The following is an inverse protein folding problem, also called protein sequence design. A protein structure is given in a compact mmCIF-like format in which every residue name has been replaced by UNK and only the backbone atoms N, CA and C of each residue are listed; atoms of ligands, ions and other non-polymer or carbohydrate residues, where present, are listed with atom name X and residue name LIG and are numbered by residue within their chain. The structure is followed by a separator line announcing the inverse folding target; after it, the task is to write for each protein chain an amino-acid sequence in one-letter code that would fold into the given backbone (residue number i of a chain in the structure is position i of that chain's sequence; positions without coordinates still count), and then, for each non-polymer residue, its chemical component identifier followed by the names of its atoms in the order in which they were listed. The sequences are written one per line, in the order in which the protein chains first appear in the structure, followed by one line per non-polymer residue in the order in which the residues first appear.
data_IF_973701008790
#
_entry.id   IF_973701008790
#
_cell.length_a   1.000
_cell.length_b   1.000
_cell.length_c   1.000
_cell.angle_alpha   90.00
_cell.angle_beta   90.00
_cell.angle_gamma   90.00
#
_symmetry.space_group_name_H-M   'P 1'
#
loop_
_entity.id
_entity.type
_entity.pdbx_description
1 polymer ?
#
# COMPACT_ATOMS: atom_id res chain seq x y z
N UNK A 1 -9.16 -18.99 -21.83
CA UNK A 1 -8.24 -18.78 -22.69
C UNK A 1 -7.57 -17.87 -21.60
N UNK A 2 -5.89 -18.05 -20.92
CA UNK A 2 -5.29 -17.84 -19.67
C UNK A 2 -5.16 -16.50 -20.12
N UNK A 3 -5.62 -15.47 -19.41
CA UNK A 3 -5.25 -14.32 -19.92
C UNK A 3 -3.94 -13.26 -18.73
N UNK A 4 -4.06 -14.21 -17.59
CA UNK A 4 -3.56 -13.86 -16.43
C UNK A 4 -2.15 -14.52 -15.99
N UNK A 5 -1.26 -13.74 -15.88
CA UNK A 5 0.32 -14.37 -15.70
C UNK A 5 0.04 -15.67 -14.55
N UNK A 6 -0.17 -15.55 -13.25
CA UNK A 6 -0.52 -16.23 -12.67
C UNK A 6 -1.26 -17.66 -12.94
N UNK A 7 -2.72 -17.45 -13.90
CA UNK A 7 -3.01 -18.39 -14.02
C UNK A 7 -2.32 -19.35 -15.08
N UNK A 8 -1.24 -18.67 -15.65
CA UNK A 8 -0.30 -19.06 -17.00
C UNK A 8 0.48 -20.13 -16.55
N UNK A 9 1.13 -19.49 -15.25
CA UNK A 9 2.26 -20.03 -14.13
C UNK A 9 1.81 -21.26 -13.99
N UNK A 10 0.46 -20.97 -13.08
CA UNK A 10 0.37 -22.38 -12.54
C UNK A 10 -0.48 -23.74 -13.56
N UNK A 11 -1.30 -23.23 -14.54
CA UNK A 11 -1.68 -24.11 -15.76
C UNK A 11 -0.37 -24.66 -16.48
N UNK A 12 0.97 -23.94 -15.98
CA UNK A 12 2.12 -24.34 -17.40
C UNK A 12 3.39 -25.22 -15.93
N UNK A 13 3.07 -24.74 -14.44
CA UNK A 13 3.93 -25.49 -14.00
C UNK A 13 3.45 -26.06 -12.22
N UNK A 14 1.71 -26.42 -12.41
CA UNK A 14 1.07 -27.04 -11.65
C UNK A 14 0.88 -28.57 -12.40
N UNK A 15 1.03 -29.17 -11.25
CA UNK A 15 0.22 -30.75 -11.52
C UNK A 15 -1.16 -30.71 -11.56
N UNK A 16 -1.72 -30.84 -12.97
CA UNK A 16 -3.63 -30.82 -13.09
C UNK A 16 -4.03 -31.82 -13.58
N UNK A 17 -4.76 -32.73 -12.88
CA UNK A 17 -5.86 -34.04 -13.23
C UNK A 17 -6.83 -33.57 -14.46
N UNK A 18 -7.20 -31.87 -14.87
CA UNK A 18 -8.16 -32.12 -15.71
C UNK A 18 -7.54 -31.42 -16.89
N UNK A 19 -8.32 -31.11 -18.08
CA UNK A 19 -7.75 -30.60 -19.29
C UNK A 19 -7.02 -29.29 -18.97
N UNK A 20 -5.97 -29.43 -19.77
CA UNK A 20 -5.12 -27.90 -19.95
C UNK A 20 -5.66 -26.57 -20.36
N UNK A 21 -5.51 -25.59 -19.91
CA UNK A 21 -5.99 -24.45 -20.30
C UNK A 21 -5.27 -24.07 -21.58
N UNK A 22 -6.00 -22.88 -22.38
CA UNK A 22 -5.19 -22.81 -23.74
C UNK A 22 -4.52 -21.15 -22.96
N UNK A 23 -3.08 -21.14 -23.67
CA UNK A 23 -2.58 -19.91 -23.07
C UNK A 23 -2.57 -19.15 -24.22
N UNK A 24 -2.74 -17.73 -24.04
CA UNK A 24 -3.09 -16.82 -25.27
C UNK A 24 -1.46 -16.65 -25.78
N UNK A 25 -1.20 -17.01 -27.19
CA UNK A 25 0.25 -17.17 -27.44
C UNK A 25 0.71 -15.29 -27.77
N UNK A 26 2.16 -15.11 -27.27
CA UNK A 26 3.32 -14.03 -27.05
C UNK A 26 3.05 -12.81 -28.17
N UNK A 27 2.95 -11.74 -27.77
CA UNK A 27 3.18 -10.76 -28.73
C UNK A 27 4.68 -10.61 -28.85
N UNK A 28 5.40 -11.37 -29.86
CA UNK A 28 6.52 -11.71 -30.37
C UNK A 28 7.29 -9.93 -30.71
N UNK A 29 6.58 -9.16 -31.04
CA UNK A 29 7.12 -8.25 -31.79
C UNK A 29 7.53 -6.90 -30.62
N UNK A 30 6.17 -7.46 -29.43
CA UNK A 30 6.60 -6.41 -28.16
C UNK A 30 7.89 -7.02 -27.59
N UNK A 31 7.97 -8.19 -27.45
CA UNK A 31 9.05 -8.82 -26.64
C UNK A 31 10.21 -8.50 -27.02
N UNK A 32 10.72 -8.70 -28.49
CA UNK A 32 11.79 -8.25 -29.35
C UNK A 32 12.00 -6.64 -28.69
N UNK A 33 11.36 -6.20 -29.23
CA UNK A 33 11.32 -4.26 -28.48
C UNK A 33 11.74 -4.33 -27.03
N UNK A 34 11.36 -5.14 -26.35
CA UNK A 34 11.83 -5.10 -24.35
C UNK A 34 12.69 -5.75 -24.16
N UNK A 35 13.20 -6.32 -24.88
CA UNK A 35 14.50 -7.10 -24.44
C UNK A 35 16.12 -6.40 -24.75
N UNK A 36 16.03 -5.38 -25.58
CA UNK A 36 16.97 -4.30 -25.59
C UNK A 36 16.75 -2.98 -25.13
N UNK A 37 17.79 -2.05 -24.61
CA UNK A 37 17.44 -1.38 -23.82
C UNK A 37 17.71 -0.40 -24.83
N UNK A 38 16.81 1.06 -24.74
CA UNK A 38 16.69 2.09 -26.02
C UNK A 38 18.17 2.58 -25.77
N UNK A 39 18.78 3.20 -27.08
CA UNK A 39 20.12 4.02 -26.65
C UNK A 39 19.92 5.02 -26.05
N UNK A 40 20.71 5.35 -24.89
CA UNK A 40 20.62 7.04 -24.21
C UNK A 40 19.71 6.57 -23.01
N UNK A 41 18.91 5.06 -22.82
CA UNK A 41 18.14 5.06 -21.65
C UNK A 41 18.57 4.76 -20.36
N UNK A 42 19.09 5.73 -19.76
CA UNK A 42 19.68 5.48 -18.14
C UNK A 42 18.68 4.99 -17.03
N UNK A 43 18.61 4.87 -15.51
CA UNK A 43 18.31 4.77 -14.76
C UNK A 43 17.40 6.14 -14.32
N UNK A 44 17.99 7.14 -14.64
CA UNK A 44 17.14 8.02 -13.96
C UNK A 44 16.09 8.34 -15.29
N UNK A 45 15.80 7.50 -16.35
CA UNK A 45 14.70 7.81 -17.20
C UNK A 45 13.53 6.74 -16.72
N UNK A 46 13.89 5.07 -15.74
CA UNK A 46 13.16 4.95 -15.46
C UNK A 46 12.55 5.55 -14.21
N UNK A 47 13.57 6.01 -13.38
CA UNK A 47 13.11 7.02 -12.24
C UNK A 47 11.92 7.54 -12.35
N UNK A 48 11.75 8.61 -13.53
CA UNK A 48 11.12 9.59 -14.12
C UNK A 48 10.65 9.08 -14.57
N UNK A 49 9.77 7.75 -15.10
CA UNK A 49 8.41 7.47 -15.62
C UNK A 49 8.29 6.59 -14.41
N UNK A 50 8.73 6.40 -13.20
CA UNK A 50 8.00 5.95 -11.85
C UNK A 50 6.81 7.21 -11.62
N UNK A 51 8.02 8.06 -11.19
CA UNK A 51 7.34 9.53 -10.90
C UNK A 51 6.35 9.56 -11.71
N UNK A 52 6.27 9.34 -12.87
CA UNK A 52 5.28 9.91 -14.09
C UNK A 52 3.80 9.10 -13.61
N UNK A 53 4.20 7.62 -13.48
CA UNK A 53 2.94 6.39 -12.98
C UNK A 53 2.41 7.22 -11.74
N UNK A 54 3.39 7.70 -10.48
CA UNK A 54 2.77 7.85 -9.05
C UNK A 54 2.32 9.06 -9.19
N UNK A 55 2.37 10.04 -10.02
CA UNK A 55 1.65 11.44 -10.43
C UNK A 55 0.49 11.40 -10.70
N UNK A 56 0.34 10.20 -11.45
CA UNK A 56 -0.94 9.95 -12.11
C UNK A 56 -1.56 8.52 -11.94
N UNK A 57 -1.17 7.80 -10.68
CA UNK A 57 -1.86 6.99 -10.01
C UNK A 57 -2.44 7.73 -8.67
N UNK A 58 -3.37 8.28 -8.79
CA UNK A 58 -4.30 8.57 -7.73
C UNK A 58 -4.47 7.59 -6.39
N UNK A 59 -3.99 7.97 -5.54
CA UNK A 59 -4.50 7.45 -4.22
C UNK A 59 -6.02 6.63 -3.99
N UNK A 60 -5.71 5.36 -4.28
CA UNK A 60 -6.39 4.31 -3.30
C UNK A 60 -7.17 4.44 -2.13
N UNK A 61 -7.73 5.67 -2.03
CA UNK A 61 -8.61 5.86 -0.87
C UNK A 61 -9.58 7.15 -1.34
N UNK A 62 -10.62 7.58 -1.68
CA UNK A 62 -11.27 8.61 -1.74
C UNK A 62 -12.60 8.25 -2.60
N UNK A 63 -12.04 8.14 -3.87
CA UNK A 63 -12.83 8.15 -4.79
C UNK A 63 -13.41 6.97 -5.53
N UNK A 64 -14.50 5.58 -4.79
CA UNK A 64 -15.56 5.56 -6.18
C UNK A 64 -15.60 6.34 -6.90
N UNK A 65 -14.63 6.08 -8.16
CA UNK A 65 -14.46 7.14 -9.17
C UNK A 65 -16.27 7.03 -10.18
N UNK A 66 -16.66 7.74 -10.30
CA UNK A 66 -17.73 8.28 -10.73
C UNK A 66 -17.94 7.25 -12.05
N UNK A 67 -19.36 6.61 -11.87
CA UNK A 67 -19.22 5.41 -12.33
C UNK A 67 -19.53 5.69 -14.39
N UNK A 68 -19.48 7.24 -14.50
CA UNK A 68 -19.23 7.76 -15.51
C UNK A 68 -17.89 7.35 -16.42
N UNK A 69 -17.01 7.08 -15.50
CA UNK A 69 -15.33 6.74 -15.77
C UNK A 69 -15.48 5.63 -16.52
N UNK A 70 -16.19 4.97 -16.46
CA UNK A 70 -16.11 3.33 -17.10
C UNK A 70 -17.34 3.22 -17.99
N UNK A 71 -18.47 3.62 -17.81
CA UNK A 71 -19.86 3.31 -18.50
C UNK A 71 -20.02 4.66 -19.64
N UNK A 72 -20.60 4.68 -20.70
CA UNK A 72 -20.26 5.36 -21.99
C UNK A 72 -21.97 5.60 -21.52
N UNK A 73 -22.94 4.96 -21.30
CA UNK A 73 -24.51 4.99 -21.25
C UNK A 73 -24.83 3.98 -20.24
N UNK A 74 -25.78 4.84 -19.54
CA UNK A 74 -26.65 4.00 -18.24
C UNK A 74 -28.39 3.84 -19.18
N UNK A 75 -28.73 3.04 -19.45
CA UNK A 75 -30.56 2.90 -19.74
C UNK A 75 -31.26 1.75 -18.44
N UNK A 76 -32.55 1.97 -18.37
CA UNK A 76 -33.18 1.87 -17.58
C UNK A 76 -34.62 0.87 -18.10
N UNK A 77 -35.14 -0.05 -17.30
CA UNK A 77 -35.97 -1.06 -17.99
C UNK A 77 -37.60 0.22 -18.15
N UNK A 78 -37.52 1.39 -17.20
CA UNK A 78 -38.79 2.09 -16.84
C UNK A 78 -38.23 3.65 -16.49
N UNK A 79 -38.88 4.70 -16.53
CA UNK A 79 -38.66 5.86 -16.91
C UNK A 79 -39.77 6.24 -16.11
N UNK A 80 -40.38 6.77 -14.77
CA UNK A 80 -41.33 7.49 -14.47
C UNK A 80 -41.26 9.18 -13.78
N UNK A 81 -40.13 9.79 -14.34
CA UNK A 81 -40.44 11.20 -14.74
C UNK A 81 -38.66 11.44 -15.84
N UNK A 82 -38.32 12.69 -15.26
CA UNK A 82 -37.34 13.23 -16.31
C UNK A 82 -35.98 13.22 -15.45
N UNK A 83 -34.94 12.01 -16.27
CA UNK A 83 -33.50 12.31 -15.25
C UNK A 83 -33.43 10.91 -14.26
N UNK A 84 -34.54 9.90 -14.22
CA UNK A 84 -34.48 8.76 -13.25
C UNK A 84 -33.54 8.15 -13.25
N UNK A 85 -32.54 7.64 -14.34
CA UNK A 85 -31.10 7.28 -14.22
C UNK A 85 -29.94 8.36 -14.15
N UNK A 86 -30.26 9.31 -14.44
CA UNK A 86 -29.13 9.84 -13.79
C UNK A 86 -28.83 10.13 -12.22
N UNK A 87 -30.07 9.34 -11.51
CA UNK A 87 -29.62 9.19 -9.91
C UNK A 87 -29.09 8.12 -9.59
N UNK A 88 -28.87 7.27 -10.55
CA UNK A 88 -28.12 6.08 -10.53
C UNK A 88 -26.61 5.89 -10.48
N UNK A 89 -26.23 7.63 -10.57
CA UNK A 89 -24.77 8.21 -10.94
C UNK A 89 -24.26 9.25 -10.23
N UNK A 90 -25.51 9.79 -9.17
CA UNK A 90 -25.45 11.23 -8.67
C UNK A 90 -24.22 11.31 -7.39
N UNK A 91 -24.23 10.27 -7.07
CA UNK A 91 -23.69 10.13 -5.92
C UNK A 91 -24.24 10.68 -4.54
N UNK A 92 -25.52 10.89 -4.65
CA UNK A 92 -26.52 10.95 -3.55
C UNK A 92 -27.16 10.09 -3.00
N UNK A 93 -27.25 9.34 -2.01
CA UNK A 93 -27.95 8.43 -1.58
C UNK A 93 -29.51 8.94 -1.13
N UNK A 94 -30.00 10.05 -1.16
CA UNK A 94 -31.24 10.85 -0.81
C UNK A 94 -32.36 10.33 -2.18
N UNK A 95 -31.63 10.26 -3.13
CA UNK A 95 -32.26 9.96 -4.47
C UNK A 95 -32.28 8.55 -4.79
N UNK A 96 -33.02 8.16 -5.95
CA UNK A 96 -32.88 6.98 -6.48
C UNK A 96 -33.72 6.13 -7.70
N UNK A 97 -33.63 5.59 -8.60
CA UNK A 97 -34.54 5.26 -9.60
C UNK A 97 -35.13 4.42 -9.21
N UNK A 98 -36.29 4.40 -9.09
CA UNK A 98 -37.89 3.32 -8.79
C UNK A 98 -38.09 2.48 -10.32
N UNK A 99 -38.14 1.50 -10.31
CA UNK A 99 -39.07 0.68 -11.37
C UNK A 99 -40.59 0.88 -11.62
N UNK A 100 -41.19 0.80 -12.65
CA UNK A 100 -42.32 0.80 -12.57
C UNK A 100 -42.73 -0.45 -14.30
N UNK A 101 -43.57 -1.59 -13.70
CA UNK A 101 -43.67 -2.63 -14.40
C UNK A 101 -44.05 -3.70 -13.74
N UNK A 102 -43.79 -4.98 -15.11
CA UNK A 102 -44.07 -6.26 -14.52
C UNK A 102 -43.57 -6.83 -13.52
N UNK A 103 -43.73 -7.67 -12.71
CA UNK A 103 -42.87 -8.42 -11.69
C UNK A 103 -41.69 -9.02 -12.34
N UNK A 104 -40.19 -9.04 -11.95
CA UNK A 104 -39.04 -9.79 -12.42
C UNK A 104 -39.08 -8.94 -14.17
N UNK A 105 -39.59 -8.42 -14.02
CA UNK A 105 -39.14 -7.89 -15.66
C UNK A 105 -37.97 -6.42 -15.60
N UNK A 106 -37.79 -6.09 -14.11
CA UNK A 106 -36.99 -4.65 -14.72
C UNK A 106 -35.25 -4.71 -14.64
N UNK A 107 -34.94 -3.65 -15.29
CA UNK A 107 -33.43 -4.14 -15.69
C UNK A 107 -32.73 -3.02 -15.76
N UNK A 108 -31.72 -2.54 -15.12
CA UNK A 108 -30.42 -1.40 -15.23
C UNK A 108 -29.51 -1.93 -16.73
N UNK A 109 -29.06 -1.48 -17.74
CA UNK A 109 -28.14 -1.61 -18.35
C UNK A 109 -27.27 -0.65 -18.88
N UNK A 110 -25.62 -1.43 -18.54
CA UNK A 110 -24.93 -0.14 -18.66
C UNK A 110 -23.72 -0.65 -20.11
N UNK A 111 -23.62 0.47 -21.06
CA UNK A 111 -22.72 0.33 -21.60
C UNK A 111 -21.14 0.58 -21.33
N UNK A 112 -20.44 -0.75 -21.59
CA UNK A 112 -19.33 -0.13 -20.90
C UNK A 112 -18.10 0.34 -21.95
N UNK A 113 -17.28 1.02 -21.24
CA UNK A 113 -16.17 1.50 -22.18
C UNK A 113 -15.57 0.85 -22.76
N UNK A 114 -15.31 0.61 -23.79
CA UNK A 114 -13.88 -0.34 -24.47
C UNK A 114 -12.66 -0.70 -23.57
N UNK A 115 -12.26 -2.09 -23.15
CA UNK A 115 -11.28 -2.52 -22.20
C UNK A 115 -11.47 -2.57 -20.70
N UNK A 116 -12.83 -2.09 -20.23
CA UNK A 116 -13.45 -2.25 -18.94
C UNK A 116 -13.29 -3.53 -18.39
N UNK A 117 -12.50 -3.94 -17.55
CA UNK A 117 -12.75 -5.38 -16.82
C UNK A 117 -13.26 -5.15 -15.35
N UNK A 118 -14.67 -5.50 -15.05
CA UNK A 118 -14.85 -5.38 -13.67
C UNK A 118 -14.42 -6.32 -12.45
N UNK A 119 -14.10 -5.75 -11.46
CA UNK A 119 -13.47 -6.40 -10.47
C UNK A 119 -14.74 -6.93 -9.56
N UNK A 120 -15.63 -5.37 -8.89
CA UNK A 120 -17.16 -5.86 -8.36
C UNK A 120 -17.86 -4.72 -8.97
N UNK A 121 -18.92 -4.74 -8.93
CA UNK A 121 -20.10 -3.86 -9.37
C UNK A 121 -21.15 -4.22 -7.89
N UNK A 122 -21.39 -2.94 -7.20
CA UNK A 122 -22.32 -2.70 -6.32
C UNK A 122 -23.40 -1.86 -6.30
N UNK A 123 -24.56 -2.37 -6.01
CA UNK A 123 -26.45 -1.22 -5.93
C UNK A 123 -25.79 -0.84 -4.25
N UNK A 124 -26.22 0.25 -4.79
CA UNK A 124 -26.58 0.69 -3.19
C UNK A 124 -28.34 0.93 -3.30
N UNK A 125 -28.35 0.14 -1.60
CA UNK A 125 -29.68 -0.18 -1.67
C UNK A 125 -30.06 0.74 -0.45
N UNK A 126 -31.09 0.93 0.19
CA UNK A 126 -31.30 1.45 1.78
C UNK A 126 -32.42 0.27 2.02
N UNK A 127 -32.28 0.09 3.17
CA UNK A 127 -33.14 -1.04 3.96
C UNK A 127 -34.52 -0.67 4.49
N UNK A 128 -34.95 0.46 4.10
CA UNK A 128 -35.90 1.03 5.22
C UNK A 128 -36.86 0.91 4.23
N UNK A 129 -36.68 0.89 2.71
CA UNK A 129 -37.22 0.38 1.19
C UNK A 129 -38.25 -0.24 1.20
N UNK A 130 -38.49 -1.06 2.24
CA UNK A 130 -39.46 -2.36 2.70
C UNK A 130 -39.91 -3.58 1.54
N UNK A 131 -41.08 -3.31 0.93
CA UNK A 131 -40.75 -4.31 -0.64
C UNK A 131 -39.95 -3.71 -1.76
N UNK A 132 -39.88 -2.89 -1.58
CA UNK A 132 -39.08 -2.47 -2.91
C UNK A 132 -37.73 -2.46 -2.68
N UNK A 133 -36.95 -3.25 -1.81
CA UNK A 133 -35.45 -3.98 -1.78
C UNK A 133 -35.87 -5.51 -2.57
N UNK A 134 -34.46 -5.06 -3.63
CA UNK A 134 -34.09 -6.26 -4.29
C UNK A 134 -33.95 -7.36 -3.50
N UNK A 135 -34.40 -9.06 -3.71
CA UNK A 135 -33.97 -10.06 -3.32
C UNK A 135 -33.31 -10.52 -3.57
N UNK A 136 -33.40 -11.25 -5.34
CA UNK A 136 -32.28 -11.91 -6.49
C UNK A 136 -32.38 -11.15 -7.61
N UNK A 137 -30.42 -10.43 -7.61
CA UNK A 137 -30.40 -10.24 -8.92
C UNK A 137 -29.56 -10.87 -9.47
N UNK A 138 -29.56 -10.97 -10.85
CA UNK A 138 -28.89 -11.64 -12.19
C UNK A 138 -28.29 -10.50 -12.61
N UNK A 139 -26.82 -11.12 -12.58
CA UNK A 139 -25.96 -10.22 -13.95
C UNK A 139 -25.62 -10.76 -15.17
N UNK A 140 -26.41 -10.14 -16.26
CA UNK A 140 -25.47 -11.09 -17.69
C UNK A 140 -24.97 -9.95 -18.27
N UNK A 141 -24.01 -10.43 -19.18
CA UNK A 141 -23.06 -9.55 -19.63
C UNK A 141 -22.78 -10.56 -21.29
N UNK A 142 -22.60 -9.59 -22.01
CA UNK A 142 -22.33 -9.82 -23.70
C UNK A 142 -22.62 -8.98 -24.53
N UNK A 143 -22.39 -9.06 -25.74
CA UNK A 143 -23.26 -8.54 -26.64
C UNK A 143 -25.25 -7.98 -26.66
N UNK A 144 -25.23 -7.07 -27.11
CA UNK A 144 -27.23 -7.06 -27.14
C UNK A 144 -27.70 -7.83 -27.44
N UNK A 145 -27.55 -9.10 -28.62
CA UNK A 145 -27.90 -10.18 -29.22
C UNK A 145 -27.30 -11.54 -28.37
N UNK A 146 -26.55 -11.36 -27.73
CA UNK A 146 -25.92 -12.57 -27.53
C UNK A 146 -25.70 -12.29 -25.71
N UNK A 147 -26.66 -12.20 -24.52
CA UNK A 147 -26.48 -11.87 -23.48
C UNK A 147 -26.02 -13.49 -22.31
N UNK A 148 -24.61 -13.39 -21.49
CA UNK A 148 -24.62 -14.53 -20.99
C UNK A 148 -24.71 -14.19 -19.09
N UNK A 149 -25.43 -14.74 -18.72
CA UNK A 149 -25.61 -14.69 -17.46
C UNK A 149 -23.76 -15.12 -16.70
N UNK A 150 -23.22 -13.91 -16.15
CA UNK A 150 -22.57 -13.56 -15.45
C UNK A 150 -22.13 -13.89 -14.13
N UNK A 151 -23.35 -13.69 -13.18
CA UNK A 151 -23.24 -13.61 -11.52
C UNK A 151 -24.27 -13.67 -11.83
N UNK A 152 -25.22 -14.84 -10.16
CA UNK A 152 -26.38 -14.72 -9.57
C UNK A 152 -26.81 -14.65 -8.44
N UNK A 153 -26.84 -13.22 -7.78
CA UNK A 153 -26.93 -12.88 -5.89
C UNK A 153 -28.12 -13.06 -5.28
N UNK A 154 -27.88 -13.45 -4.81
CA UNK A 154 -29.18 -13.41 -3.46
C UNK A 154 -29.05 -12.24 -2.19
N UNK A 155 -29.61 -11.18 -1.72
CA UNK A 155 -28.94 -9.95 -1.00
C UNK A 155 -29.68 -10.52 0.19
N UNK A 156 -28.80 -10.35 1.34
CA UNK A 156 -28.95 -10.34 2.43
C UNK A 156 -30.00 -9.75 3.08
N UNK A 157 -31.13 -9.36 3.30
CA UNK A 157 -32.12 -8.82 3.95
C UNK A 157 -32.28 -8.87 5.42
N UNK A 158 -31.58 -9.45 6.04
CA UNK A 158 -31.61 -9.62 7.34
C UNK A 158 -31.19 -8.36 8.42
N UNK A 159 -30.36 -7.46 7.64
CA UNK A 159 -29.85 -6.07 8.68
C UNK A 159 -31.23 -5.71 8.53
N UNK A 160 -31.20 -4.58 9.93
CA UNK A 160 -31.93 -3.63 10.41
C UNK A 160 -31.74 -2.09 10.18
N UNK A 161 -31.95 -1.65 9.20
CA UNK A 161 -32.21 0.30 8.90
C UNK A 161 -30.89 0.67 8.31
N UNK A 162 -31.04 1.60 7.36
CA UNK A 162 -29.83 2.59 6.96
C UNK A 162 -29.51 1.94 4.92
N UNK A 163 -28.89 2.91 4.50
CA UNK A 163 -28.32 2.85 3.41
C UNK A 163 -26.63 1.79 3.04
N UNK A 164 -26.68 1.15 2.10
CA UNK A 164 -25.31 -0.13 1.86
C UNK A 164 -25.41 -0.41 0.12
N UNK A 165 -24.52 -0.61 0.16
CA UNK A 165 -23.32 -1.17 -0.91
C UNK A 165 -23.46 -2.37 -0.76
N UNK A 166 -24.26 -3.88 -1.52
CA UNK A 166 -24.61 -4.75 -1.72
C UNK A 166 -23.59 -4.73 -3.18
N UNK A 167 -22.90 -6.45 -2.96
CA UNK A 167 -21.97 -6.68 -4.43
C UNK A 167 -22.73 -7.95 -5.34
N UNK A 168 -22.74 -7.19 -6.05
CA UNK A 168 -23.76 -8.59 -7.40
C UNK A 168 -22.57 -8.96 -8.27
N UNK A 169 -21.58 -8.86 -8.24
CA UNK A 169 -20.66 -8.99 -9.32
C UNK A 169 -19.41 -9.02 -8.59
N UNK A 170 -18.68 -9.81 -8.76
CA UNK A 170 -16.80 -10.39 -8.53
C UNK A 170 -16.30 -10.68 -9.35
N UNK A 171 -15.32 -10.61 -10.04
CA UNK A 171 -13.88 -10.45 -10.82
C UNK A 171 -14.44 -10.68 -12.56
N UNK A 172 -14.94 -10.38 -13.05
CA UNK A 172 -15.32 -10.43 -14.02
C UNK A 172 -14.39 -11.10 -14.84
N UNK A 173 -14.12 -11.88 -15.33
CA UNK A 173 -13.11 -12.61 -16.63
C UNK A 173 -12.60 -11.95 -17.41
N UNK A 174 -13.33 -11.13 -18.05
CA UNK A 174 -13.16 -10.21 -19.66
C UNK A 174 -13.88 -9.43 -19.55
N UNK A 175 -13.88 -8.23 -20.48
CA UNK A 175 -14.30 -7.42 -20.93
C UNK A 175 -15.81 -7.44 -21.45
N UNK A 176 -17.26 -7.36 -21.13
CA UNK A 176 -17.93 -7.23 -21.80
C UNK A 176 -18.76 -5.65 -22.10
N UNK A 177 -18.45 -5.37 -23.61
CA UNK A 177 -19.54 -4.43 -24.30
C UNK A 177 -20.90 -3.80 -23.14
N UNK A 178 -21.61 -4.76 -22.74
CA UNK A 178 -22.94 -4.27 -22.08
C UNK A 178 -23.08 -5.37 -20.99
N UNK A 179 -23.52 -4.62 -19.82
CA UNK A 179 -23.63 -4.82 -18.63
C UNK A 179 -24.75 -4.99 -18.44
N UNK A 180 -26.17 -6.44 -18.05
CA UNK A 180 -27.43 -5.91 -17.60
C UNK A 180 -27.34 -6.95 -15.98
N UNK A 181 -28.23 -5.84 -15.70
CA UNK A 181 -28.36 -5.82 -14.13
C UNK A 181 -29.99 -6.39 -13.89
N UNK A 182 -30.32 -7.37 -13.73
CA UNK A 182 -31.84 -7.74 -14.08
C UNK A 182 -32.10 -8.28 -12.56
N UNK A 183 -33.20 -7.54 -12.30
CA UNK A 183 -33.61 -7.65 -10.68
C UNK A 183 -34.85 -8.70 -10.82
N UNK A 184 -34.58 -9.82 -10.29
CA UNK A 184 -35.95 -11.10 -10.37
C UNK A 184 -36.87 -11.04 -9.34
N UNK A 185 -36.74 -10.91 -8.21
CA UNK A 185 -37.70 -10.68 -7.15
C UNK A 185 -37.18 -9.61 -5.69
N UNK A 186 -38.25 -8.95 -5.47
CA UNK A 186 -38.05 -8.57 -4.47
C UNK A 186 -38.26 -8.78 -3.08
N UNK A 187 -38.21 -8.15 -2.15
CA UNK A 187 -38.47 -8.72 -0.44
C UNK A 187 -40.10 -8.37 -0.57
N UNK A 188 -40.91 -9.77 0.12
CA UNK A 188 -42.52 -9.48 0.14
C UNK A 188 -43.20 -9.65 -1.34
N UNK A 189 -43.16 -10.07 -1.86
CA UNK A 189 -42.90 -10.33 -3.19
C UNK A 189 -43.77 -8.60 -3.78
N UNK A 190 -42.48 -8.03 -3.20
CA UNK A 190 -42.83 -6.59 -4.48
C UNK A 190 -42.29 -6.35 -5.84
N UNK A 191 -43.16 -5.85 -6.07
CA UNK A 191 -43.35 -5.84 -7.57
C UNK A 191 -42.59 -5.02 -8.31
N UNK A 192 -42.27 -3.58 -7.57
CA UNK A 192 -41.60 -3.09 -7.84
C UNK A 192 -39.82 -2.57 -7.57
N UNK A 193 -38.43 -1.81 -7.80
CA UNK A 193 -37.52 -1.81 -6.87
C UNK A 193 -37.03 -0.50 -6.56
N UNK A 194 -36.12 -0.45 -5.50
CA UNK A 194 -35.92 1.13 -5.79
C UNK A 194 -34.22 0.86 -5.80
N UNK A 195 -33.56 1.49 -6.43
CA UNK A 195 -31.59 1.71 -6.32
C UNK A 195 -31.68 2.91 -6.47
N UNK A 196 -30.69 3.26 -5.38
CA UNK A 196 -30.32 4.61 -4.94
C UNK A 196 -28.52 4.77 -6.02
N UNK A 197 -28.05 4.12 -6.43
CA UNK A 197 -26.94 4.16 -7.03
C UNK A 197 -26.06 3.12 -7.11
N UNK A 198 -24.92 2.95 -8.33
CA UNK A 198 -24.21 1.81 -9.14
C UNK A 198 -23.00 2.61 -8.61
N UNK A 199 -21.83 1.36 -8.67
CA UNK A 199 -20.59 1.68 -7.94
C UNK A 199 -20.05 0.39 -9.06
N UNK A 200 -18.96 0.96 -9.29
CA UNK A 200 -18.08 -0.04 -10.40
C UNK A 200 -16.85 0.06 -9.24
N UNK A 201 -16.26 -1.13 -8.88
CA UNK A 201 -14.41 -1.22 -9.18
C UNK A 201 -14.26 -2.13 -10.56
N UNK A 202 -13.36 -1.68 -10.85
CA UNK A 202 -12.39 -2.53 -12.16
C UNK A 202 -11.21 -3.30 -11.82
N UNK A 203 -11.11 -4.68 -11.88
CA UNK A 203 -9.93 -4.85 -11.91
C UNK A 203 -9.50 -5.22 -12.79
N UNK A 204 -8.43 -4.21 -12.69
CA UNK A 204 -7.83 -3.73 -13.80
C UNK A 204 -7.49 -5.30 -15.01
N UNK A 205 -7.73 -4.91 -15.95
CA UNK A 205 -6.79 -5.58 -16.86
C UNK A 205 -6.06 -3.75 -16.40
N UNK A 206 -4.19 -3.93 -16.14
CA UNK A 206 -3.94 -3.67 -16.26
C UNK A 206 -4.16 -2.27 -17.91
N UNK A 207 -5.05 -1.95 -18.06
CA UNK A 207 -4.86 -0.08 -18.67
C UNK A 207 -3.71 0.36 -17.39
N UNK A 208 -3.14 0.91 -17.22
CA UNK A 208 -1.91 1.35 -16.42
C UNK A 208 -2.67 2.64 -16.24
N UNK A 209 -3.94 3.10 -16.29
CA UNK A 209 -4.50 4.34 -15.88
C UNK A 209 -3.84 5.34 -16.85
N UNK A 210 -3.27 5.03 -18.06
CA UNK A 210 -2.16 5.68 -18.86
C UNK A 210 -2.37 4.82 -20.08
N UNK A 211 -2.46 5.53 -21.72
CA UNK A 211 -2.15 5.55 -22.79
C UNK A 211 -1.26 5.89 -23.25
N UNK A 212 -0.95 5.68 -24.60
CA UNK A 212 -0.09 5.63 -25.35
C UNK A 212 0.06 7.16 -25.73
N UNK A 213 -1.05 7.73 -25.82
CA UNK A 213 -1.69 9.06 -25.51
C UNK A 213 -1.30 10.16 -24.82
N UNK A 214 -0.98 9.33 -23.59
CA UNK A 214 -0.64 10.20 -22.00
C UNK A 214 1.00 10.63 -22.61
N UNK A 215 1.69 10.16 -22.98
CA UNK A 215 3.34 10.41 -23.40
C UNK A 215 2.86 11.29 -24.86
N UNK A 216 1.70 11.81 -24.83
CA UNK A 216 1.36 12.98 -26.17
C UNK A 216 1.27 14.25 -25.57
N UNK A 217 1.21 14.79 -24.06
CA UNK A 217 0.68 16.00 -23.96
C UNK A 217 2.14 16.57 -23.45
N UNK A 218 2.74 17.07 -24.15
CA UNK A 218 4.56 17.82 -24.30
C UNK A 218 4.56 18.93 -22.99
N UNK A 219 2.82 19.57 -22.17
CA UNK A 219 2.82 20.31 -21.33
C UNK A 219 3.01 19.66 -19.97
N UNK A 220 2.75 17.65 -20.09
CA UNK A 220 3.07 16.89 -18.68
C UNK A 220 4.24 16.48 -18.71
N UNK A 221 4.87 15.84 -19.73
CA UNK A 221 6.45 15.61 -20.44
C UNK A 221 7.65 16.79 -20.12
N UNK A 222 7.68 17.60 -20.16
CA UNK A 222 7.89 19.01 -20.20
C UNK A 222 8.71 18.80 -18.37
N UNK A 223 7.96 18.35 -17.18
CA UNK A 223 8.33 18.18 -16.06
C UNK A 223 9.08 16.87 -15.56
N UNK A 224 9.61 15.71 -16.81
CA UNK A 224 10.20 14.80 -16.97
C UNK A 224 11.55 14.61 -18.25
N UNK A 225 12.16 15.74 -18.41
CA UNK A 225 12.95 15.74 -19.41
C UNK A 225 14.12 14.50 -19.65
N UNK A 226 14.19 13.01 -18.88
CA UNK A 226 14.85 12.61 -19.73
C UNK A 226 13.79 12.01 -19.93
N UNK A 227 12.88 11.23 -19.82
CA UNK A 227 11.58 10.85 -21.24
C UNK A 227 11.18 11.77 -22.54
N UNK A 228 11.63 13.03 -22.47
CA UNK A 228 11.24 14.19 -23.61
C UNK A 228 12.23 13.46 -24.72
N UNK A 229 11.77 13.11 -25.97
CA UNK A 229 12.62 13.17 -27.34
C UNK A 229 12.41 11.02 -27.36
N UNK A 230 11.73 10.15 -26.77
CA UNK A 230 12.14 8.74 -26.72
C UNK A 230 10.28 8.66 -27.64
N UNK A 231 10.51 7.70 -27.99
CA UNK A 231 9.15 6.74 -28.39
C UNK A 231 8.07 6.56 -27.58
N UNK A 232 6.88 7.32 -27.88
CA UNK A 232 5.43 6.94 -27.47
C UNK A 232 5.31 5.54 -26.80
N UNK A 233 5.54 4.86 -27.75
CA UNK A 233 5.15 3.06 -27.57
C UNK A 233 6.46 2.74 -26.37
N UNK A 234 7.46 3.34 -26.88
CA UNK A 234 8.21 2.80 -25.68
C UNK A 234 8.28 3.33 -24.15
N UNK A 235 7.84 4.42 -23.84
CA UNK A 235 7.69 4.96 -22.78
C UNK A 235 6.62 4.13 -22.37
N UNK A 236 5.19 3.43 -23.39
CA UNK A 236 4.01 3.34 -22.85
C UNK A 236 4.69 1.51 -22.39
N UNK A 237 5.20 1.07 -22.98
CA UNK A 237 5.67 -0.12 -22.70
C UNK A 237 6.46 -0.74 -21.87
N UNK A 238 7.61 0.50 -21.43
CA UNK A 238 8.69 0.33 -19.95
C UNK A 238 7.64 0.43 -19.16
N UNK A 239 6.77 1.38 -19.21
CA UNK A 239 5.88 1.75 -18.02
C UNK A 239 5.06 0.50 -17.68
N UNK A 240 4.65 -0.01 -18.61
CA UNK A 240 3.60 -1.67 -18.05
C UNK A 240 4.73 -2.57 -17.62
N UNK A 241 5.61 -2.74 -17.95
CA UNK A 241 6.45 -3.25 -17.35
C UNK A 241 7.18 -3.13 -15.59
N UNK A 242 7.40 -1.52 -15.67
CA UNK A 242 7.62 -0.82 -14.33
C UNK A 242 6.17 -1.71 -13.46
N UNK A 243 5.08 -1.24 -14.03
CA UNK A 243 3.61 -1.43 -13.38
C UNK A 243 3.56 -3.07 -12.84
N UNK A 244 3.80 -3.92 -13.87
CA UNK A 244 3.80 -5.20 -13.49
C UNK A 244 4.71 -5.79 -12.28
N UNK A 245 5.42 -4.91 -12.65
CA UNK A 245 6.67 -5.17 -11.08
C UNK A 245 5.85 -5.18 -10.06
N UNK A 246 5.50 -4.10 -9.77
CA UNK A 246 4.97 -3.30 -8.73
C UNK A 246 3.58 -4.02 -9.11
N UNK A 247 2.74 -4.33 -9.43
CA UNK A 247 1.59 -4.94 -8.87
C UNK A 247 1.27 -6.23 -8.26
N UNK A 248 2.65 -7.03 -8.50
CA UNK A 248 2.86 -8.22 -7.61
C UNK A 248 2.68 -7.74 -6.09
N UNK A 249 2.28 -6.50 -5.83
CA UNK A 249 2.21 -6.65 -4.32
C UNK A 249 0.46 -6.03 -4.10
N UNK A 250 0.08 -7.55 -4.40
CA UNK A 250 -1.47 -7.14 -3.84
C UNK A 250 -1.33 -6.69 -2.28
N UNK A 251 -2.40 -5.92 -2.30
CA UNK A 251 -2.36 -4.57 -0.83
C UNK A 251 -2.71 -5.06 0.38
N UNK A 252 -2.54 -6.83 0.95
CA UNK A 252 -2.98 -6.90 1.79
C UNK A 252 -1.40 -6.59 3.02
N UNK A 253 -1.35 -5.45 3.33
CA UNK A 253 -0.32 -5.19 4.48
C UNK A 253 -0.15 -6.15 5.77
N UNK A 254 0.97 -6.69 6.31
CA UNK A 254 0.66 -7.64 7.04
C UNK A 254 0.04 -6.94 8.30
N UNK A 255 -0.82 -7.69 9.20
CA UNK A 255 -1.62 -7.14 10.34
C UNK A 255 -0.75 -7.57 11.47
N UNK A 256 -0.42 -6.32 12.51
CA UNK A 256 0.38 -6.53 13.23
C UNK A 256 -0.36 -6.27 14.86
N UNK A 257 -0.55 -7.19 15.72
CA UNK A 257 -1.43 -7.03 16.87
C UNK A 257 -0.42 -6.33 18.29
N UNK A 258 -0.30 -5.11 18.42
CA UNK A 258 0.47 -4.69 19.26
C UNK A 258 -0.28 -4.18 20.64
N UNK A 259 0.34 -5.05 21.97
CA UNK A 259 -0.20 -4.51 22.94
C UNK A 259 0.53 -3.88 23.88
N UNK A 260 0.32 -2.13 23.92
CA UNK A 260 0.66 -0.99 24.06
C UNK A 260 1.22 -1.17 26.10
N UNK A 261 0.02 -1.66 26.52
CA UNK A 261 -0.53 -2.06 28.20
C UNK A 261 1.17 -2.51 28.60
N UNK A 262 1.29 -3.91 28.19
CA UNK A 262 2.72 -4.89 28.52
C UNK A 262 3.91 -3.85 27.87
N UNK A 263 3.47 -3.24 26.89
CA UNK A 263 5.04 -2.28 26.39
C UNK A 263 5.50 -1.45 27.70
N UNK A 264 4.44 -0.66 27.57
CA UNK A 264 4.20 0.17 29.04
C UNK A 264 4.92 -0.43 30.33
N UNK A 265 4.92 -1.22 30.64
CA UNK A 265 5.07 -1.77 31.87
C UNK A 265 6.39 -2.66 32.00
N UNK A 266 6.65 -2.89 30.75
CA UNK A 266 8.42 -3.22 30.41
C UNK A 266 9.01 -2.16 30.45
N UNK A 267 8.65 -0.90 29.92
CA UNK A 267 9.45 0.78 30.13
C UNK A 267 9.79 1.08 31.12
N UNK A 268 9.03 0.67 32.20
CA UNK A 268 8.53 1.31 33.78
C UNK A 268 9.58 0.47 34.33
N UNK A 269 10.05 -1.17 34.10
CA UNK A 269 10.75 -2.14 34.44
C UNK A 269 10.99 -2.80 33.55
N UNK A 270 12.06 -2.44 32.83
CA UNK A 270 12.97 -3.40 31.78
C UNK A 270 13.86 -4.59 32.17
N UNK A 271 14.14 -4.42 33.37
CA UNK A 271 14.86 -5.51 34.18
C UNK A 271 13.89 -6.80 34.69
N UNK A 272 12.48 -6.33 34.52
CA UNK A 272 11.63 -7.97 34.36
C UNK A 272 11.22 -8.43 33.36
N UNK A 273 11.73 -7.86 31.89
CA UNK A 273 11.69 -8.37 30.69
C UNK A 273 13.17 -8.85 29.98
N UNK A 274 14.34 -9.06 30.48
CA UNK A 274 15.75 -8.05 29.91
C UNK A 274 15.46 -8.58 28.48
N UNK A 275 14.72 -9.35 27.66
CA UNK A 275 15.27 -9.99 25.89
C UNK A 275 14.17 -8.95 25.26
N UNK A 276 13.28 -8.00 26.25
CA UNK A 276 12.31 -7.11 25.69
C UNK A 276 11.10 -7.47 24.96
N UNK A 277 10.81 -8.59 25.30
CA UNK A 277 9.52 -9.64 24.55
C UNK A 277 8.35 -8.62 24.09
N UNK A 278 8.05 -8.19 25.62
CA UNK A 278 6.71 -7.05 25.65
C UNK A 278 7.43 -5.73 25.28
N UNK A 279 7.98 -5.18 24.26
CA UNK A 279 8.85 -4.09 23.85
C UNK A 279 7.69 -3.65 22.62
N UNK A 280 7.18 -2.82 22.28
CA UNK A 280 6.90 -2.27 21.35
C UNK A 280 7.51 -3.14 20.04
N UNK A 281 8.92 -2.61 19.77
CA UNK A 281 10.14 -2.69 19.32
C UNK A 281 9.91 -4.88 18.95
N UNK A 282 10.13 -5.24 19.89
CA UNK A 282 9.79 -6.41 19.88
C UNK A 282 8.60 -7.97 19.08
N UNK A 283 7.45 -6.72 19.38
CA UNK A 283 6.22 -7.26 19.32
C UNK A 283 6.35 -6.71 17.18
N UNK A 284 6.88 -6.01 16.97
CA UNK A 284 6.64 -5.34 15.70
C UNK A 284 7.59 -6.56 14.61
N UNK A 285 8.65 -6.79 15.41
CA UNK A 285 9.83 -7.37 14.88
C UNK A 285 9.46 -8.91 14.37
N UNK A 286 9.15 -9.44 15.48
CA UNK A 286 8.43 -10.87 15.81
C UNK A 286 6.87 -10.70 14.63
N UNK A 287 6.29 -10.07 14.83
CA UNK A 287 5.15 -9.79 13.82
C UNK A 287 5.24 -9.75 12.70
N UNK A 288 5.94 -9.09 12.14
CA UNK A 288 6.52 -8.75 10.95
C UNK A 288 7.52 -10.09 9.99
N UNK A 289 8.13 -10.63 10.96
CA UNK A 289 8.85 -11.97 10.56
C UNK A 289 7.88 -13.29 9.96
N UNK A 290 8.60 -13.80 8.71
CA UNK A 290 7.84 -14.65 7.43
C UNK A 290 7.65 -16.40 8.44
N UNK A 291 6.37 -16.63 8.76
CA UNK A 291 5.91 -17.31 9.77
C UNK A 291 5.77 -18.96 8.82
N UNK A 292 5.47 -18.26 7.35
CA UNK A 292 5.54 -19.60 6.24
C UNK A 292 5.80 -19.33 4.67
N UNK A 293 6.21 -20.64 4.27
CA UNK A 293 7.17 -20.44 2.91
C UNK A 293 6.13 -19.73 2.28
N UNK A 294 4.57 -19.69 2.30
CA UNK A 294 3.72 -18.67 1.36
C UNK A 294 3.80 -17.26 1.39
N UNK A 295 3.93 -17.21 2.80
CA UNK A 295 4.13 -15.40 3.04
C UNK A 295 5.31 -14.84 2.50
N UNK A 296 4.80 -13.88 1.43
CA UNK A 296 6.13 -13.01 0.78
C UNK A 296 6.98 -12.12 1.89
N UNK A 297 8.02 -12.44 1.62
CA UNK A 297 8.85 -11.57 2.50
C UNK A 297 8.26 -9.77 2.34
N UNK A 298 8.15 -9.17 3.33
CA UNK A 298 8.42 -7.72 3.11
C UNK A 298 9.29 -7.12 2.65
N UNK A 299 9.04 -6.45 1.58
CA UNK A 299 10.15 -5.46 0.67
C UNK A 299 10.41 -4.30 1.15
N UNK A 300 11.43 -4.04 2.02
CA UNK A 300 12.21 -3.17 2.50
C UNK A 300 12.16 -1.85 1.60
N UNK A 301 12.17 -2.11 0.24
CA UNK A 301 11.88 -0.80 -0.77
C UNK A 301 11.01 -0.39 -0.95
N UNK A 302 10.10 -0.37 0.13
CA UNK A 302 8.22 0.19 -0.90
C UNK A 302 8.52 0.95 -1.82
N UNK A 303 7.63 1.49 -3.01
CA UNK A 303 7.67 2.76 -3.12
C UNK A 303 7.38 4.05 -2.67
N UNK A 304 7.37 5.12 -2.94
CA UNK A 304 6.93 6.61 -2.18
C UNK A 304 5.33 6.52 -2.25
N UNK A 305 4.56 5.98 -2.71
CA UNK A 305 2.88 6.21 -2.94
C UNK A 305 2.67 5.21 -1.84
N UNK A 306 3.29 4.07 -0.69
CA UNK A 306 3.04 3.49 -0.17
C UNK A 306 2.83 4.26 1.39
N UNK A 307 1.78 4.87 1.92
CA UNK A 307 2.23 5.77 3.18
C UNK A 307 2.09 4.73 4.59
N UNK A 308 1.75 3.18 4.32
CA UNK A 308 1.72 2.81 5.38
C UNK A 308 2.18 0.87 5.17
N UNK A 309 3.16 0.54 6.05
CA UNK A 309 3.98 -0.90 5.35
C UNK A 309 2.88 -1.80 6.32
N UNK A 310 2.51 -1.85 7.73
CA UNK A 310 1.62 -2.59 8.37
C UNK A 310 0.47 -2.16 8.86
N UNK A 311 -0.48 -3.14 9.01
CA UNK A 311 -1.47 -2.45 9.91
C UNK A 311 -1.57 -2.87 10.90
N UNK A 312 -1.60 -2.17 12.20
CA UNK A 312 -1.73 -2.60 14.00
C UNK A 312 -2.95 -2.56 14.20
N UNK A 313 -2.95 -3.73 14.99
CA UNK A 313 -4.48 -3.79 16.03
C UNK A 313 -3.82 -3.28 17.73
N UNK A 314 -4.49 -2.33 17.88
CA UNK A 314 -4.01 -1.96 19.40
C UNK A 314 -4.79 -2.87 20.26
N UNK A 315 -4.36 -3.75 21.01
CA UNK A 315 -4.93 -4.28 22.13
C UNK A 315 -6.13 -3.87 23.16
N UNK A 316 -7.66 -3.52 23.22
CA UNK A 316 -7.87 -3.19 24.26
C UNK A 316 -8.06 -1.56 24.36
N UNK A 317 -7.98 -1.14 23.04
CA UNK A 317 -7.96 0.33 23.22
C UNK A 317 -9.16 0.84 22.13
N UNK A 318 -9.72 0.04 21.44
CA UNK A 318 -11.12 0.17 20.98
C UNK A 318 -10.87 0.76 19.67
N UNK A 319 -9.02 0.89 19.26
CA UNK A 319 -9.18 2.25 18.02
C UNK A 319 -8.99 1.39 16.60
N UNK A 320 -9.67 1.17 15.78
CA UNK A 320 -9.65 1.13 14.47
C UNK A 320 -9.23 2.12 13.11
N UNK A 321 -7.97 2.15 13.59
CA UNK A 321 -7.76 3.86 12.57
C UNK A 321 -7.49 3.01 11.17
N UNK A 322 -7.10 3.30 10.45
CA UNK A 322 -6.50 2.66 8.93
C UNK A 322 -5.18 3.42 8.62
N UNK A 323 -4.54 4.86 9.31
CA UNK A 323 -3.91 5.34 8.93
C UNK A 323 -2.77 6.17 10.14
N UNK A 324 -3.60 6.17 11.24
CA UNK A 324 -2.51 6.88 12.27
C UNK A 324 -1.77 5.88 12.98
N UNK A 325 -2.50 4.62 13.22
CA UNK A 325 -1.85 4.04 14.18
C UNK A 325 -0.43 2.90 13.56
N UNK A 326 -0.20 3.21 12.18
CA UNK A 326 1.18 2.71 11.84
C UNK A 326 2.42 3.99 12.13
N UNK A 327 2.11 5.01 12.19
CA UNK A 327 2.87 6.04 12.61
C UNK A 327 2.56 6.20 14.13
N UNK A 328 1.81 6.13 14.87
CA UNK A 328 1.92 5.84 16.42
C UNK A 328 2.81 4.91 16.29
N UNK A 329 3.12 3.55 15.83
CA UNK A 329 3.46 2.91 16.30
C UNK A 329 5.28 3.03 15.83
N UNK A 330 5.65 4.01 14.66
CA UNK A 330 6.90 4.02 14.47
C UNK A 330 7.32 4.91 15.86
N UNK A 331 6.34 5.97 16.13
CA UNK A 331 6.97 6.98 17.40
C UNK A 331 7.07 5.92 18.51
N UNK A 332 6.30 4.83 19.46
CA UNK A 332 6.11 3.76 20.07
C UNK A 332 7.73 3.20 19.97
N UNK A 333 8.35 2.92 18.84
CA UNK A 333 9.48 2.24 18.73
C UNK A 333 10.97 2.82 18.62
N UNK A 334 10.65 4.50 18.49
CA UNK A 334 11.75 5.36 18.39
C UNK A 334 11.98 5.42 19.98
N UNK A 335 10.68 6.04 20.72
CA UNK A 335 10.61 6.29 22.35
C UNK A 335 11.43 4.87 23.11
N UNK A 336 11.46 3.58 22.27
CA UNK A 336 11.70 2.77 23.14
C UNK A 336 13.05 2.41 22.67
N UNK A 337 13.95 3.03 21.52
CA UNK A 337 15.21 2.83 21.35
C UNK A 337 16.02 3.86 21.78
N UNK A 338 15.55 4.98 21.43
CA UNK A 338 16.09 6.53 22.29
C UNK A 338 14.64 7.28 23.23
N UNK A 339 14.86 7.02 24.37
CA UNK A 339 13.68 7.24 25.41
C UNK A 339 14.12 9.17 25.40
N UNK A 340 12.84 9.99 25.18
CA UNK A 340 13.16 11.30 25.08
C UNK A 340 13.57 11.78 26.61
N UNK A 341 13.16 11.39 27.27
CA UNK A 341 13.55 11.62 28.94
C UNK A 341 14.96 10.72 29.78
N UNK A 342 15.58 12.25 29.97
CA UNK A 342 17.08 11.54 30.24
C UNK A 342 16.96 10.41 31.33
N UNK A 343 16.06 10.78 32.42
CA UNK A 343 15.99 10.16 33.78
C UNK A 343 15.49 8.32 33.08
N UNK A 344 14.73 8.28 32.65
CA UNK A 344 13.95 7.31 32.07
C UNK A 344 14.95 5.84 31.93
N UNK A 345 14.86 4.90 32.53
CA UNK A 345 15.53 3.33 31.82
C UNK A 345 15.20 3.37 30.63
N UNK A 346 16.74 3.07 29.73
CA UNK A 346 16.36 2.83 28.67
C UNK A 346 16.01 1.02 28.72
N UNK A 347 14.90 1.06 27.63
CA UNK A 347 13.85 -0.25 27.69
C UNK A 347 14.63 -1.43 27.21
N UNK A 348 15.30 -1.21 25.70
CA UNK A 348 16.50 -1.94 24.84
C UNK A 348 17.50 -2.24 25.13
N UNK A 349 18.09 -3.40 24.73
CA UNK A 349 19.79 -3.23 24.99
C UNK A 349 19.98 -2.96 23.54
N UNK A 350 19.59 -2.62 22.32
CA UNK A 350 20.15 -2.12 21.57
C UNK A 350 21.06 -1.10 21.47
N UNK A 351 20.83 0.10 21.81
CA UNK A 351 21.23 1.40 22.38
C UNK A 351 21.41 1.30 23.82
N UNK A 352 22.66 2.61 23.87
CA UNK A 352 22.60 2.85 25.10
C UNK A 352 23.48 4.38 25.18
N UNK A 353 23.16 5.20 26.22
CA UNK A 353 23.12 6.81 26.11
C UNK A 353 24.64 6.84 26.45
N UNK A 354 25.32 7.54 25.15
CA UNK A 354 26.27 8.10 24.71
C UNK A 354 26.79 8.91 26.03
N UNK A 355 28.27 8.46 26.46
CA UNK A 355 29.23 9.06 28.08
C UNK A 355 29.02 10.57 28.03
N UNK A 356 28.58 10.97 26.70
CA UNK A 356 28.23 12.90 26.85
C UNK A 356 26.76 13.42 27.85
N UNK A 357 26.10 12.20 27.88
CA UNK A 357 25.16 12.32 28.81
C UNK A 357 25.21 12.58 30.35
N UNK A 358 26.07 11.31 30.93
CA UNK A 358 26.83 11.23 32.06
C UNK A 358 27.68 12.69 32.18
N UNK A 359 28.53 13.20 31.20
CA UNK A 359 29.83 13.69 31.85
C UNK A 359 29.36 15.18 32.19
N UNK A 360 29.53 16.20 32.79
CA UNK A 360 29.54 17.14 33.25
C UNK A 360 29.95 18.51 32.33
N UNK A 361 31.29 17.86 31.65
CA UNK A 361 31.85 18.64 31.36
C UNK A 361 31.75 18.58 29.58
N UNK A 362 31.09 19.43 29.34
CA UNK A 362 30.69 19.51 28.17
C UNK A 362 28.95 19.70 27.43
N UNK A 363 28.55 21.01 26.80
CA UNK A 363 27.13 20.87 26.14
C UNK A 363 27.15 20.19 24.90
N UNK A 364 27.79 19.22 23.96
CA UNK A 364 27.55 18.54 23.05
C UNK A 364 27.08 17.38 23.36
N UNK A 365 26.08 17.41 22.71
CA UNK A 365 25.19 15.93 21.75
C UNK A 365 24.65 15.25 23.46
N UNK A 366 23.83 16.03 24.28
CA UNK A 366 23.74 15.49 25.71
C UNK A 366 22.79 14.39 25.93
N UNK A 367 21.46 14.22 24.68
CA UNK A 367 20.51 13.69 24.49
C UNK A 367 20.75 12.69 23.45
N UNK A 368 21.80 11.98 23.03
CA UNK A 368 21.98 11.04 22.51
C UNK A 368 22.59 9.57 22.60
N UNK A 369 21.97 8.56 21.58
CA UNK A 369 22.39 6.95 22.03
C UNK A 369 23.48 6.64 21.18
N UNK A 370 24.20 5.92 21.32
CA UNK A 370 25.36 4.74 20.11
C UNK A 370 24.96 3.26 20.46
N UNK A 371 24.88 2.62 19.11
CA UNK A 371 25.03 1.04 19.30
C UNK A 371 25.52 0.89 20.71
N UNK A 372 25.37 -0.41 21.17
CA UNK A 372 25.67 -0.76 22.66
C UNK A 372 26.35 -1.70 21.96
N UNK A 373 27.94 -1.19 22.39
CA UNK A 373 28.88 -2.57 21.94
C UNK A 373 28.59 -4.05 22.89
N UNK A 374 28.02 -4.19 23.61
CA UNK A 374 27.80 -5.48 24.01
C UNK A 374 26.61 -6.49 23.66
N UNK A 375 25.64 -5.85 22.77
CA UNK A 375 24.48 -6.42 22.19
C UNK A 375 24.48 -7.27 21.47
N UNK A 376 24.04 -8.52 20.93
CA UNK A 376 24.74 -9.53 19.83
C UNK A 376 23.43 -9.92 19.12
N UNK A 377 22.21 -9.10 19.31
CA UNK A 377 20.88 -9.25 18.81
C UNK A 377 21.13 -8.07 17.11
N UNK A 378 22.14 -8.61 16.54
CA UNK A 378 22.43 -8.15 14.94
C UNK A 378 21.44 -8.60 14.55
N UNK A 379 21.01 -9.94 14.32
CA UNK A 379 19.14 -9.51 13.44
C UNK A 379 18.68 -8.50 13.63
N UNK A 380 18.35 -8.08 14.73
CA UNK A 380 17.88 -6.61 15.23
C UNK A 380 18.09 -5.06 14.92
N UNK A 381 19.67 -5.11 14.91
CA UNK A 381 20.41 -4.32 14.28
C UNK A 381 20.21 -3.86 12.52
N UNK A 382 20.04 -5.51 11.90
CA UNK A 382 20.12 -5.63 10.73
C UNK A 382 18.43 -5.01 10.19
N UNK A 383 17.45 -5.67 10.84
CA UNK A 383 15.96 -5.36 10.65
C UNK A 383 16.05 -3.69 10.96
N UNK A 384 16.49 -3.39 11.83
CA UNK A 384 16.13 -1.75 12.38
C UNK A 384 16.74 -0.70 10.84
N UNK A 385 18.28 -1.06 10.61
CA UNK A 385 18.83 -0.62 9.24
C UNK A 385 17.63 -0.41 8.27
N UNK A 386 17.05 -1.91 7.81
CA UNK A 386 15.67 -2.05 6.66
C UNK A 386 15.34 -0.58 6.83
N UNK A 387 14.48 -0.90 8.03
CA UNK A 387 13.57 0.00 8.60
C UNK A 387 13.96 1.51 8.55
N UNK A 388 15.06 2.22 8.85
CA UNK A 388 15.85 3.11 8.79
C UNK A 388 15.47 3.25 7.01
N UNK A 389 16.04 2.56 6.72
CA UNK A 389 16.27 2.80 4.75
C UNK A 389 14.90 3.36 4.15
N UNK A 390 13.49 2.49 4.88
CA UNK A 390 12.42 2.49 4.52
C UNK A 390 11.82 3.87 4.82
N UNK A 391 11.95 4.33 6.23
CA UNK A 391 11.76 5.45 6.62
C UNK A 391 12.22 6.65 5.85
N UNK A 392 13.28 6.60 5.49
CA UNK A 392 13.79 7.38 4.29
C UNK A 392 13.79 7.73 3.23
N UNK A 393 13.05 6.30 2.55
CA UNK A 393 12.62 6.32 1.42
C UNK A 393 11.03 6.53 1.04
N UNK A 394 10.26 6.60 2.18
CA UNK A 394 8.79 7.01 2.23
C UNK A 394 8.62 7.88 2.39
N UNK A 395 9.79 8.74 3.25
CA UNK A 395 9.21 10.38 4.02
C UNK A 395 8.50 10.11 5.23
N UNK A 396 8.38 8.68 5.60
CA UNK A 396 8.14 8.46 6.94
C UNK A 396 9.16 8.72 8.10
N UNK A 397 8.99 9.18 9.45
CA UNK A 397 9.73 9.75 10.69
C UNK A 397 9.88 8.65 11.39
N UNK A 398 10.92 8.17 11.62
CA UNK A 398 11.71 7.51 12.81
C UNK A 398 12.75 7.96 13.51
N UNK A 399 12.33 8.36 14.68
CA UNK A 399 13.30 10.25 15.54
C UNK A 399 14.04 8.49 15.79
N UNK A 400 15.77 9.14 15.60
CA UNK A 400 17.07 8.15 16.47
C UNK A 400 17.65 9.37 16.63
N UNK A 401 17.94 9.69 18.43
CA UNK A 401 18.75 10.84 18.45
C UNK A 401 20.37 10.29 18.20
N UNK A 402 20.88 9.65 17.76
CA UNK A 402 22.47 9.58 17.19
C UNK A 402 23.17 10.39 17.00
N UNK A 403 24.12 10.45 17.64
CA UNK A 403 25.55 11.44 17.30
C UNK A 403 25.89 11.57 15.87
N UNK A 404 26.62 12.82 15.21
CA UNK A 404 26.87 12.80 14.53
C UNK A 404 27.67 11.93 13.26
N UNK A 405 28.84 12.08 14.64
CA UNK A 405 29.67 10.01 14.29
C UNK A 405 28.94 9.21 13.84
N UNK A 406 28.27 8.62 14.66
CA UNK A 406 27.41 7.51 13.87
C UNK A 406 26.12 7.72 12.90
N UNK A 407 25.86 8.80 12.59
CA UNK A 407 25.30 9.24 11.20
C UNK A 407 26.26 9.03 9.95
N UNK A 408 27.07 9.73 10.34
CA UNK A 408 28.71 9.17 9.37
C UNK A 408 29.42 8.28 8.78
N UNK A 409 29.45 7.46 10.07
CA UNK A 409 29.33 6.10 9.44
C UNK A 409 28.48 5.61 8.82
N UNK A 410 27.33 5.62 9.16
CA UNK A 410 25.68 4.96 8.64
C UNK A 410 25.84 5.40 7.06
N UNK A 411 26.49 7.00 7.01
CA UNK A 411 26.33 7.23 5.39
C UNK A 411 27.86 7.23 4.35
N UNK A 412 28.77 6.36 5.31
CA UNK A 412 30.02 6.19 4.56
C UNK A 412 31.35 7.80 4.48
N UNK A 413 30.92 8.68 5.31
CA UNK A 413 31.13 9.87 5.78
C UNK A 413 32.72 9.14 6.11
N UNK A 414 33.76 10.01 5.44
CA UNK A 414 35.37 10.12 6.43
C UNK A 414 35.04 10.50 7.65
N UNK A 415 34.74 10.04 9.01
CA UNK A 415 34.97 10.62 10.38
C UNK A 415 36.39 10.92 10.82
N UNK A 416 36.55 12.13 11.27
CA UNK A 416 37.66 12.80 12.06
C UNK A 416 37.50 12.06 13.90
N UNK A 417 38.62 11.54 14.13
CA UNK A 417 39.07 11.27 15.70
C UNK A 417 38.21 12.55 16.32
N UNK A 418 39.35 13.53 16.38
CA UNK A 418 39.04 14.87 16.95
C UNK A 418 37.27 15.34 17.06
N UNK A 419 37.06 15.78 15.94
CA UNK A 419 36.00 16.38 14.98
C UNK A 419 34.69 15.70 15.37
N UNK A 420 34.36 14.55 15.11
CA UNK A 420 33.22 13.49 14.92
C UNK A 420 33.46 13.16 16.08
N UNK A 421 34.18 12.04 16.96
CA UNK A 421 33.90 11.41 18.11
C UNK A 421 33.88 12.16 18.97
N UNK A 422 34.17 13.47 19.85
CA UNK A 422 33.76 14.16 20.53
C UNK A 422 31.93 14.39 20.70
N UNK A 423 31.38 14.50 19.63
CA UNK A 423 30.23 13.81 19.57
C UNK A 423 29.34 12.56 20.49
N UNK A 424 30.20 11.60 20.76
CA UNK A 424 29.91 10.47 21.69
C UNK A 424 30.92 10.46 22.94
N UNK A 425 31.71 11.16 22.88
CA UNK A 425 32.31 11.10 24.22
C UNK A 425 33.44 12.44 23.79
N UNK A 426 33.18 13.63 24.70
CA UNK A 426 34.43 14.79 24.73
C UNK A 426 35.26 14.14 25.62
N UNK A 427 35.08 13.83 26.43
CA UNK A 427 36.43 12.85 27.93
C UNK A 427 37.41 12.31 27.71
N UNK A 428 36.81 11.65 26.50
CA UNK A 428 37.93 10.54 26.35
C UNK A 428 38.91 11.40 24.74
N UNK A 429 37.96 12.07 23.81
CA UNK A 429 39.00 12.63 22.88
C UNK A 429 39.98 13.66 23.57
N UNK A 430 39.85 14.25 24.49
CA UNK A 430 40.70 15.15 25.54
C UNK A 430 41.82 14.80 26.03
N UNK A 431 41.14 13.33 26.81
CA UNK A 431 42.47 12.60 27.50
C UNK A 431 43.42 12.31 26.14
N UNK A 432 42.74 11.70 25.55
CA UNK A 432 43.77 11.07 24.47
C UNK A 432 44.64 12.38 23.76
N UNK A 433 43.72 13.33 23.49
CA UNK A 433 45.00 14.27 23.01
C UNK A 433 46.17 14.84 23.71
N UNK A 434 45.77 14.87 25.13
CA UNK A 434 46.53 15.44 25.98
C UNK A 434 47.90 13.97 26.29
N UNK A 435 47.75 12.91 25.84
CA UNK A 435 48.44 12.11 26.24
C UNK A 435 49.05 12.23 25.10
N UNK A 436 48.94 11.77 23.48
CA UNK A 436 49.34 11.79 22.87
C UNK A 436 50.06 13.19 22.81
N UNK A 437 50.30 14.16 23.22
CA UNK A 437 50.60 15.26 23.07
C UNK A 437 52.04 15.03 24.31
N UNK A 438 51.98 14.26 25.38
CA UNK A 438 53.08 14.09 26.53
C UNK A 438 53.84 13.29 25.42
N UNK A 439 53.41 12.29 24.65
CA UNK A 439 54.26 11.14 24.67
C UNK A 439 55.24 11.76 23.23
N UNK A 440 54.51 12.86 22.71
CA UNK A 440 55.82 13.70 21.47
C UNK A 440 56.42 14.75 22.54
N UNK A 441 55.99 15.03 23.58
CA UNK A 441 56.86 15.32 24.22
C UNK A 441 57.92 14.66 25.14
N UNK A 442 57.71 13.89 25.62
CA UNK A 442 58.89 13.06 26.10
C UNK A 442 59.04 11.60 25.34
N UNK A 443 59.56 12.01 23.97
CA UNK A 443 60.06 10.58 23.56
C UNK A 443 61.31 9.50 24.91
N UNK A 444 60.21 8.63 25.32
CA UNK A 444 61.22 7.83 26.28
C UNK A 444 62.19 7.10 25.57
N UNK A 445 63.68 6.63 26.10
CA UNK A 445 64.63 5.86 26.02
C UNK A 445 64.28 4.60 24.82
N UNK A 446 63.31 4.35 24.08
CA UNK A 446 62.70 3.10 23.55
C UNK A 446 62.00 3.18 22.12
N UNK A 447 62.88 4.24 21.05
CA UNK A 447 62.85 4.76 19.88
C UNK A 447 64.44 4.08 19.43
#
# INVERSE_FOLDING_TARGET
MLCFWMSCIESQHSLTLSRKAFVAPADTDTVSELQEIPPGWSSECDEQLVHLLADNSDCNSSNLGTIKNYVDQITVSTTCGNDDENTLTDGNNETFWESDGNHGQHWIRLKMKKGTVISRLYITLDMDDENYLPDHVVVAGGDLDDMNVIADSRIDLSYTSGVRDECILTDACKHYPYIEIRIKSCKDEGIDTRIRGLKISSSREAELGFSVNMFADKERLCRYPALEGYNKKILYRRAQIIQRESSVSNSNFPKVVINRRTAAEHRANPSADPDGVNSVFHQIYEGLKQRSSDERPLDYRWPGHCSQWWECKFVSEGIIDQGGGFRDSLCDLAEELCPSDPHAPVPLTLFVRAPNQTSSDGNTSRDVFVPNPSCTKFPQYSWLGKLMGACFRSRENLVLALPGFVWKKISNEKVDWAADYSSVDTAEVRLLETLELQIKKFPGPFQ
#
